data_IF_004103986271
#
_entry.id   IF_004103986271
#
_cell.length_a   1.000
_cell.length_b   1.000
_cell.length_c   1.000
_cell.angle_alpha   90.00
_cell.angle_beta   90.00
_cell.angle_gamma   90.00
#
_symmetry.space_group_name_H-M   'P 1'
#
loop_
_entity.id
_entity.type
_entity.pdbx_description
1 polymer ?
#
# COMPACT_ATOMS: atom_id res chain seq x y z
N UNK A 1 -23.90 3.84 17.86
CA UNK A 1 -24.17 2.62 17.03
C UNK A 1 -23.05 2.05 16.02
N UNK A 2 -21.63 1.35 16.08
CA UNK A 2 -20.73 1.07 15.11
C UNK A 2 -21.15 -0.01 14.21
N UNK A 3 -21.87 0.44 13.22
CA UNK A 3 -22.48 -0.54 12.11
C UNK A 3 -21.35 -1.27 12.08
N UNK A 4 -20.93 -2.57 11.82
CA UNK A 4 -20.54 -3.74 11.27
C UNK A 4 -20.25 -3.75 9.58
N UNK A 5 -19.45 -2.38 9.33
CA UNK A 5 -19.19 -2.29 7.69
C UNK A 5 -18.35 -3.02 7.91
N UNK A 6 -19.28 -4.73 7.17
CA UNK A 6 -18.48 -5.71 6.78
C UNK A 6 -17.47 -5.62 5.75
N UNK A 7 -16.76 -6.21 5.44
CA UNK A 7 -15.85 -5.79 4.17
C UNK A 7 -16.73 -5.96 3.12
N UNK A 8 -16.78 -5.27 2.55
CA UNK A 8 -17.80 -4.77 1.21
C UNK A 8 -16.96 -5.20 0.05
N UNK A 9 -15.46 -5.50 0.11
CA UNK A 9 -14.79 -6.38 -1.16
C UNK A 9 -14.76 -7.66 -1.12
N UNK A 10 -15.10 -8.56 -1.50
CA UNK A 10 -15.18 -9.95 -1.72
C UNK A 10 -13.63 -10.21 -1.55
N UNK A 11 -12.82 -9.82 -2.61
CA UNK A 11 -11.39 -10.11 -2.84
C UNK A 11 -10.40 -9.84 -1.66
N UNK A 12 -10.70 -8.85 -0.54
CA UNK A 12 -10.02 -8.29 0.65
C UNK A 12 -10.33 -9.98 1.60
N UNK A 13 -11.86 -9.95 1.55
CA UNK A 13 -12.10 -11.19 2.49
C UNK A 13 -11.34 -12.23 1.87
N UNK A 14 -11.36 -12.48 0.79
CA UNK A 14 -10.61 -14.30 0.28
C UNK A 14 -9.18 -13.90 0.69
N UNK A 15 -8.49 -12.90 0.59
CA UNK A 15 -7.42 -12.57 1.06
C UNK A 15 -6.62 -12.84 2.50
N UNK A 16 -7.74 -12.37 3.76
CA UNK A 16 -7.73 -12.67 4.79
C UNK A 16 -7.86 -14.22 5.21
N UNK A 17 -8.98 -14.93 4.72
CA UNK A 17 -9.19 -16.34 5.00
C UNK A 17 -8.37 -17.02 4.22
N UNK A 18 -7.52 -16.82 3.09
CA UNK A 18 -7.04 -17.60 2.78
C UNK A 18 -5.42 -17.21 3.63
N UNK A 19 -4.99 -16.30 4.29
CA UNK A 19 -4.35 -15.95 5.36
C UNK A 19 -4.20 -16.82 6.35
N UNK A 20 -5.76 -16.87 6.82
CA UNK A 20 -6.15 -17.65 8.25
C UNK A 20 -5.46 -19.30 7.83
N UNK A 21 -6.18 -19.65 6.65
CA UNK A 21 -6.26 -21.08 6.60
C UNK A 21 -4.27 -21.44 6.16
N UNK A 22 -3.41 -20.61 4.98
CA UNK A 22 -2.66 -20.93 4.81
C UNK A 22 -1.51 -20.30 5.34
N UNK A 23 -1.51 -19.01 6.11
CA UNK A 23 -0.58 -18.24 6.62
C UNK A 23 0.12 -17.09 5.61
N UNK A 24 -0.65 -17.24 4.41
CA UNK A 24 -0.32 -16.60 3.82
C UNK A 24 -1.50 -16.38 2.34
N UNK A 25 -1.81 -15.10 1.23
CA UNK A 25 -2.31 -14.74 0.57
C UNK A 25 -1.70 -14.75 -0.93
N UNK A 26 -2.55 -14.74 -1.80
CA UNK A 26 -2.23 -14.86 -3.09
C UNK A 26 -1.83 -13.17 -3.69
N UNK A 27 -0.68 -13.09 -4.55
CA UNK A 27 0.89 -13.55 -4.43
C UNK A 27 1.20 -13.94 -3.24
N UNK A 28 2.05 -14.67 -3.48
CA UNK A 28 2.72 -15.90 -2.06
C UNK A 28 3.86 -15.14 -1.84
N UNK A 29 4.62 -14.85 -1.13
CA UNK A 29 5.72 -14.36 -0.45
C UNK A 29 6.73 -15.59 -0.63
N UNK A 30 7.68 -15.62 -1.50
CA UNK A 30 8.88 -16.96 -1.51
C UNK A 30 9.93 -16.04 -1.55
N UNK A 31 11.48 -16.93 -1.42
CA UNK A 31 12.24 -17.02 -1.16
C UNK A 31 12.73 -16.74 -2.40
N UNK A 32 13.37 -15.95 -3.44
CA UNK A 32 13.88 -15.99 -4.54
C UNK A 32 15.58 -17.03 -4.66
N UNK A 33 15.45 -17.80 -5.25
CA UNK A 33 16.43 -18.87 -5.51
C UNK A 33 17.86 -18.12 -6.25
N UNK A 34 17.60 -17.17 -6.61
CA UNK A 34 18.86 -16.39 -7.31
C UNK A 34 19.56 -15.16 -6.48
N UNK A 35 18.46 -14.75 -5.66
CA UNK A 35 19.14 -13.90 -4.99
C UNK A 35 18.96 -13.07 -3.66
N UNK A 36 18.72 -14.44 -3.13
CA UNK A 36 18.57 -14.27 -1.33
C UNK A 36 17.76 -13.96 -0.70
N UNK A 37 16.94 -12.62 -1.36
CA UNK A 37 15.66 -11.71 -1.18
C UNK A 37 14.64 -12.46 -1.43
N UNK A 38 13.56 -12.10 -0.90
CA UNK A 38 12.33 -12.16 -0.67
C UNK A 38 11.39 -11.61 -2.03
N UNK A 39 10.68 -12.22 -2.90
CA UNK A 39 9.94 -11.75 -3.68
C UNK A 39 8.52 -12.62 -3.81
N UNK A 40 7.82 -12.07 -4.77
CA UNK A 40 6.04 -11.86 -5.04
C UNK A 40 6.01 -13.32 -6.04
N UNK A 41 5.56 -14.66 -5.70
CA UNK A 41 5.18 -15.03 -6.83
C UNK A 41 4.41 -14.51 -8.00
N UNK A 42 5.25 -14.85 -9.70
CA UNK A 42 5.48 -14.67 -10.42
C UNK A 42 3.53 -15.47 -10.69
N UNK A 43 2.27 -14.44 -10.95
CA UNK A 43 0.84 -16.02 -11.53
C UNK A 43 1.15 -15.71 -13.32
N UNK A 44 1.71 -16.74 -13.95
CA UNK A 44 1.56 -16.69 -14.98
C UNK A 44 0.05 -16.96 -15.12
N UNK A 45 -0.52 -15.63 -16.27
CA UNK A 45 -1.43 -15.59 -16.89
C UNK A 45 -1.55 -16.07 -17.70
N UNK A 46 -2.43 -17.49 -17.97
CA UNK A 46 -1.69 -18.27 -19.19
C UNK A 46 -2.50 -18.07 -20.52
N UNK A 47 -3.37 -16.94 -20.52
CA UNK A 47 -4.09 -16.18 -21.47
C UNK A 47 -3.15 -14.99 -22.31
N UNK A 48 -1.98 -14.18 -21.18
CA UNK A 48 -1.54 -12.82 -21.62
C UNK A 48 -0.41 -12.92 -20.69
N UNK A 49 1.19 -13.25 -21.69
CA UNK A 49 2.49 -13.45 -20.99
C UNK A 49 2.61 -11.92 -21.12
N UNK A 50 2.52 -10.99 -21.32
CA UNK A 50 2.65 -9.33 -21.22
C UNK A 50 1.77 -8.95 -20.28
N UNK A 51 0.73 -9.55 -19.33
CA UNK A 51 -0.01 -8.93 -18.74
C UNK A 51 0.46 -8.36 -17.19
N UNK A 52 0.22 -6.68 -17.01
CA UNK A 52 0.49 -5.82 -16.26
C UNK A 52 0.60 -6.10 -14.51
N UNK A 53 1.76 -6.61 -13.71
CA UNK A 53 1.61 -6.68 -12.71
C UNK A 53 0.46 -6.05 -11.59
N UNK A 54 -0.08 -4.67 -12.42
CA UNK A 54 -1.25 -3.76 -11.94
C UNK A 54 -2.36 -4.72 -11.71
N UNK A 55 -2.89 -5.39 -12.57
CA UNK A 55 -4.18 -6.16 -12.07
C UNK A 55 -3.79 -6.73 -11.07
N UNK A 56 -2.66 -7.56 -10.30
CA UNK A 56 -2.66 -8.22 -9.26
C UNK A 56 -2.34 -7.69 -8.19
N UNK A 57 -1.68 -6.21 -8.22
CA UNK A 57 -1.03 -5.33 -7.06
C UNK A 57 -2.50 -4.57 -6.29
N UNK A 58 -3.79 -4.38 -7.54
CA UNK A 58 -4.28 -3.20 -7.30
C UNK A 58 -5.96 -4.38 -7.24
N UNK A 59 -6.92 -3.59 -6.66
CA UNK A 59 -8.63 -3.96 -6.47
C UNK A 59 -9.36 -2.51 -6.65
N UNK A 60 -10.65 -3.27 -7.00
CA UNK A 60 -11.13 -1.73 -7.59
C UNK A 60 -12.26 -1.97 -6.17
N UNK A 61 -12.16 -0.70 -5.01
CA UNK A 61 -12.61 -0.41 -3.97
C UNK A 61 -13.71 0.33 -4.15
N UNK A 62 -15.22 -0.33 -3.84
CA UNK A 62 -16.61 0.15 -3.92
C UNK A 62 -16.64 1.54 -3.37
N UNK A 63 -16.06 1.80 -2.13
CA UNK A 63 -16.17 2.96 -1.46
C UNK A 63 -15.19 4.18 -1.59
N UNK A 64 -14.13 4.23 -2.13
CA UNK A 64 -13.38 4.64 -2.78
C UNK A 64 -13.72 4.99 -4.47
N UNK A 65 -14.60 3.91 -5.23
CA UNK A 65 -15.11 4.02 -6.57
C UNK A 65 -14.29 4.05 -7.82
N UNK A 66 -12.81 3.85 -6.68
CA UNK A 66 -11.45 3.52 -8.10
C UNK A 66 -10.98 2.01 -7.16
N UNK A 67 -9.53 2.50 -8.47
CA UNK A 67 -8.52 1.35 -7.46
C UNK A 67 -7.57 1.37 -6.54
N UNK A 68 -7.22 0.78 -6.04
CA UNK A 68 -6.19 0.83 -4.75
C UNK A 68 -5.42 -0.06 -4.44
N UNK A 69 -4.32 0.11 -4.04
CA UNK A 69 -3.33 -1.34 -3.94
C UNK A 69 -4.20 -1.94 -2.92
N UNK A 70 -3.91 -3.33 -3.37
CA UNK A 70 -4.62 -4.56 -2.78
C UNK A 70 -3.71 -4.93 -1.49
N UNK A 71 -2.80 -5.46 -1.23
CA UNK A 71 -2.05 -4.95 0.15
C UNK A 71 -2.53 -3.80 0.90
N UNK A 72 -2.28 -2.54 0.43
CA UNK A 72 -3.08 -1.66 1.64
C UNK A 72 -4.54 -2.16 1.83
N UNK A 73 -5.31 -2.28 0.93
CA UNK A 73 -7.00 -2.57 1.55
C UNK A 73 -6.90 -3.81 2.78
N UNK A 74 -5.80 -5.13 2.30
CA UNK A 74 -5.48 -6.34 3.54
C UNK A 74 -4.95 -5.42 4.79
N UNK A 75 -4.47 -4.51 4.50
CA UNK A 75 -3.40 -4.12 5.77
C UNK A 75 -4.65 -2.98 6.60
N UNK A 76 -5.70 -2.44 6.16
CA UNK A 76 -6.53 -2.03 6.77
C UNK A 76 -7.69 -3.06 7.34
N UNK A 77 -7.75 -4.03 6.13
CA UNK A 77 -9.03 -4.72 7.32
C UNK A 77 -8.11 -5.16 8.16
N UNK A 78 -6.78 -6.20 8.25
CA UNK A 78 -6.10 -6.67 9.62
C UNK A 78 -6.28 -5.53 10.39
N UNK A 79 -5.85 -4.34 10.64
CA UNK A 79 -5.71 -3.78 11.53
C UNK A 79 -7.36 -3.51 12.09
N UNK A 80 -8.13 -3.45 11.63
CA UNK A 80 -10.06 -3.73 11.83
C UNK A 80 -9.61 -5.24 12.60
N UNK A 81 -9.46 -6.19 12.53
CA UNK A 81 -9.72 -7.62 12.97
C UNK A 81 -8.51 -7.80 13.86
N UNK A 82 -7.53 -7.11 14.50
CA UNK A 82 -6.57 -7.04 15.10
C UNK A 82 -5.87 -8.00 14.68
N UNK A 83 -5.34 -8.85 13.48
CA UNK A 83 -4.55 -9.72 12.69
C UNK A 83 -3.37 -8.96 12.39
N UNK A 84 -2.54 -8.95 13.26
CA UNK A 84 -1.25 -8.37 13.51
C UNK A 84 0.13 -8.78 12.28
N UNK A 85 -0.31 -10.25 12.47
CA UNK A 85 0.69 -11.09 11.23
C UNK A 85 0.05 -10.84 10.15
N UNK A 86 -0.72 -10.77 9.95
CA UNK A 86 -1.65 -10.22 8.73
C UNK A 86 -1.19 -8.84 8.33
N UNK A 87 -1.14 -8.36 8.99
CA UNK A 87 -0.53 -6.43 8.90
C UNK A 87 0.97 -6.72 8.13
N UNK A 88 1.44 -7.23 9.14
CA UNK A 88 2.98 -7.57 8.51
C UNK A 88 3.18 -8.32 7.33
N UNK A 89 2.61 -9.35 6.99
CA UNK A 89 2.97 -9.76 5.71
C UNK A 89 2.05 -8.70 4.53
N UNK A 90 1.17 -8.13 4.90
CA UNK A 90 0.48 -6.88 3.89
C UNK A 90 1.26 -5.67 3.40
N UNK A 91 2.09 -5.56 4.38
CA UNK A 91 3.40 -4.08 4.46
C UNK A 91 4.24 -4.99 4.16
N UNK A 92 4.85 -6.22 4.25
CA UNK A 92 6.15 -6.61 3.39
C UNK A 92 5.84 -6.55 1.72
N UNK A 93 4.85 -7.45 1.17
CA UNK A 93 4.07 -7.37 0.22
C UNK A 93 4.31 -6.23 -0.34
N UNK A 94 3.44 -5.27 0.48
CA UNK A 94 3.78 -3.63 -0.52
C UNK A 94 4.63 -3.11 -0.69
N UNK A 95 5.72 -3.51 0.21
CA UNK A 95 6.92 -3.35 -0.46
C UNK A 95 8.02 -3.45 -1.11
N UNK A 96 7.41 -4.69 -1.76
CA UNK A 96 8.01 -5.34 -3.01
C UNK A 96 7.18 -5.13 -4.53
N UNK A 97 5.99 -4.19 -4.32
CA UNK A 97 5.38 -3.96 -5.71
C UNK A 97 6.20 -2.75 -6.14
N UNK A 98 6.00 -2.71 -7.50
CA UNK A 98 6.93 -2.03 -8.32
C UNK A 98 6.27 -1.66 -9.84
N UNK A 99 6.25 -0.66 -10.41
CA UNK A 99 5.51 -0.13 -11.26
C UNK A 99 4.18 0.05 -11.26
N UNK A 100 3.82 0.62 -9.95
CA UNK A 100 2.70 1.26 -9.47
C UNK A 100 2.22 2.36 -10.12
N UNK A 101 1.18 2.89 -10.80
CA UNK A 101 1.18 4.44 -11.26
C UNK A 101 1.12 5.28 -9.87
N UNK A 102 1.35 6.26 -10.11
CA UNK A 102 1.29 7.34 -9.16
C UNK A 102 0.14 8.12 -8.49
N UNK A 103 -0.86 7.94 -9.39
CA UNK A 103 -2.37 7.91 -9.02
C UNK A 103 -2.74 7.44 -8.30
N UNK A 104 -2.69 5.57 -8.26
CA UNK A 104 -2.91 4.48 -7.39
C UNK A 104 -2.15 4.66 -6.16
N UNK A 105 -0.49 5.04 -5.96
CA UNK A 105 -0.14 5.18 -5.03
C UNK A 105 -0.78 6.01 -3.86
N UNK A 106 -1.18 7.47 -4.23
CA UNK A 106 -1.22 8.66 -3.72
C UNK A 106 -3.14 8.34 -3.27
N UNK A 107 -3.42 7.95 -4.02
CA UNK A 107 -4.89 7.23 -3.65
C UNK A 107 -5.16 6.10 -2.63
N UNK A 108 -3.96 4.93 -2.95
CA UNK A 108 -3.48 4.28 -1.42
C UNK A 108 -3.62 4.63 -0.20
N UNK A 109 -2.43 5.70 -0.54
CA UNK A 109 -2.03 6.61 0.70
C UNK A 109 -3.31 7.34 1.68
N UNK A 110 -3.76 7.95 1.20
CA UNK A 110 -5.16 8.41 1.55
C UNK A 110 -6.03 7.48 2.37
N UNK A 111 -6.33 6.72 1.27
CA UNK A 111 -7.19 5.35 1.45
C UNK A 111 -6.86 4.66 3.12
N UNK A 112 -5.06 4.55 3.29
CA UNK A 112 -4.68 3.79 4.21
C UNK A 112 -5.09 5.31 5.51
N UNK A 113 -4.37 6.27 5.34
CA UNK A 113 -5.08 7.28 6.35
C UNK A 113 -6.16 7.56 7.01
N UNK A 114 -7.43 7.45 5.71
CA UNK A 114 -8.89 7.23 6.44
C UNK A 114 -9.20 6.00 7.17
N UNK A 115 -8.84 4.60 6.37
CA UNK A 115 -8.99 3.56 7.00
C UNK A 115 -7.83 3.11 8.26
N UNK A 116 -7.30 3.33 8.86
CA UNK A 116 -6.33 3.46 10.24
C UNK A 116 -6.14 4.54 11.00
N UNK A 117 -6.26 3.94 12.17
CA UNK A 117 -6.33 5.14 13.72
C UNK A 117 -5.11 6.06 13.32
N UNK A 118 -5.01 6.97 14.16
CA UNK A 118 -4.02 7.82 14.11
C UNK A 118 -2.57 6.73 15.04
N UNK A 119 -2.81 6.21 16.31
CA UNK A 119 -1.58 5.33 16.82
C UNK A 119 -1.35 4.36 15.71
N UNK A 120 -1.73 3.83 14.48
CA UNK A 120 -1.56 3.06 13.36
C UNK A 120 -0.50 3.69 12.65
N UNK A 121 1.21 3.72 12.67
CA UNK A 121 1.76 4.28 12.50
C UNK A 121 2.76 4.12 11.05
N UNK A 122 2.82 3.33 11.05
CA UNK A 122 3.75 1.70 10.16
C UNK A 122 3.10 1.91 8.56
N UNK A 123 2.01 1.84 8.21
CA UNK A 123 1.50 2.08 6.41
C UNK A 123 1.81 3.60 6.09
N UNK A 124 1.25 4.09 7.45
CA UNK A 124 1.60 5.66 7.16
C UNK A 124 3.15 5.98 6.63
N UNK A 125 4.07 5.82 7.43
CA UNK A 125 5.32 5.50 7.49
C UNK A 125 5.76 5.06 6.20
N UNK A 126 5.51 4.14 5.95
CA UNK A 126 5.71 3.48 4.64
C UNK A 126 5.81 4.41 3.64
N UNK A 127 4.38 4.56 3.36
CA UNK A 127 3.77 5.68 2.36
C UNK A 127 5.03 6.89 2.21
N UNK A 128 4.68 7.57 3.40
CA UNK A 128 5.71 8.86 4.02
C UNK A 128 7.25 8.55 3.02
N UNK A 129 7.71 7.29 3.55
CA UNK A 129 9.25 7.32 2.84
C UNK A 129 9.47 6.26 1.84
N UNK A 130 8.49 6.04 0.87
CA UNK A 130 8.20 6.15 -0.50
C UNK A 130 8.21 7.02 -1.12
N UNK A 131 7.58 7.90 -0.93
CA UNK A 131 7.60 9.29 -1.63
C UNK A 131 8.54 10.03 -1.31
N UNK A 132 9.28 9.94 -0.09
CA UNK A 132 10.69 10.57 -0.17
C UNK A 132 11.42 10.00 -0.85
N UNK A 133 12.03 8.87 -0.99
CA UNK A 133 12.82 8.09 -1.81
C UNK A 133 12.83 8.73 -3.02
N UNK A 134 11.03 8.23 -3.77
CA UNK A 134 11.07 8.39 -4.76
C UNK A 134 10.28 9.56 -5.45
N UNK A 135 10.80 10.96 -4.85
CA UNK A 135 10.35 12.20 -4.58
C UNK A 135 10.45 12.99 -6.23
N UNK A 136 11.67 12.37 -7.21
CA UNK A 136 12.05 12.91 -8.11
C UNK A 136 10.45 12.62 -9.10
N UNK A 137 10.12 11.21 -8.85
CA UNK A 137 8.65 11.12 -9.96
C UNK A 137 7.72 11.90 -9.07
N UNK A 138 7.44 12.36 -7.89
CA UNK A 138 6.33 12.67 -7.54
C UNK A 138 6.65 14.21 -7.83
N UNK A 139 7.43 14.88 -7.67
CA UNK A 139 7.31 16.21 -7.85
C UNK A 139 7.48 16.96 -9.33
N UNK A 140 7.47 15.82 -10.22
CA UNK A 140 7.46 16.23 -11.72
C UNK A 140 5.62 15.59 -12.35
N UNK A 141 4.87 15.00 -11.38
CA UNK A 141 3.44 14.03 -11.49
C UNK A 141 2.46 15.49 -11.30
N UNK A 142 1.96 16.20 -12.77
CA UNK A 142 0.66 17.01 -12.02
C UNK A 142 -0.67 16.07 -11.58
N UNK A 143 -0.27 15.16 -11.39
CA UNK A 143 -1.53 14.22 -10.27
C UNK A 143 -1.16 14.28 -8.70
N UNK A 144 0.04 14.50 -8.49
CA UNK A 144 0.53 15.28 -6.84
C UNK A 144 0.13 16.27 -7.17
N UNK A 145 0.58 17.32 -7.99
CA UNK A 145 0.09 18.91 -7.27
C UNK A 145 -1.82 18.72 -7.49
N UNK A 146 -2.51 17.84 -8.52
CA UNK A 146 -4.15 18.28 -7.77
C UNK A 146 -4.12 17.75 -6.82
N UNK A 147 -3.72 16.17 -6.34
CA UNK A 147 -3.86 15.62 -5.27
C UNK A 147 -3.72 16.66 -3.63
N UNK A 148 -2.63 17.22 -3.54
CA UNK A 148 -2.15 18.27 -2.91
C UNK A 148 -3.45 19.96 -2.98
N UNK A 149 -3.85 19.68 -4.10
CA UNK A 149 -4.90 20.99 -4.36
C UNK A 149 -6.19 20.32 -3.25
N UNK A 150 -6.41 19.12 -3.31
CA UNK A 150 -7.74 18.96 -2.80
C UNK A 150 -7.27 18.67 -1.03
N UNK A 151 -6.43 18.73 -0.57
CA UNK A 151 -6.18 18.54 0.76
C UNK A 151 -6.24 17.71 1.35
N UNK A 152 -5.41 16.99 2.44
CA UNK A 152 -5.24 15.35 2.70
C UNK A 152 -4.48 15.88 4.23
N UNK A 153 -4.26 14.75 4.96
CA UNK A 153 -3.72 15.32 6.31
C UNK A 153 -2.48 14.15 5.62
N UNK A 154 -2.40 13.38 4.79
CA UNK A 154 -1.21 13.00 4.25
C UNK A 154 -0.22 13.44 3.56
N UNK A 155 -0.63 15.26 3.43
CA UNK A 155 0.22 16.02 2.40
C UNK A 155 0.77 16.50 3.57
N UNK A 156 0.22 17.15 5.15
CA UNK A 156 1.05 17.79 6.07
C UNK A 156 1.50 17.24 6.58
N UNK A 157 1.15 15.87 6.84
CA UNK A 157 2.26 14.68 7.52
C UNK A 157 4.07 14.64 6.05
N UNK A 158 3.26 14.37 5.16
CA UNK A 158 4.22 14.49 4.22
C UNK A 158 5.40 15.53 3.83
N UNK A 159 4.89 16.65 4.16
CA UNK A 159 5.80 18.35 4.41
C UNK A 159 6.47 17.79 5.32
N UNK A 160 5.68 17.64 7.03
CA UNK A 160 6.55 17.26 8.21
C UNK A 160 7.70 16.59 7.83
N UNK A 161 7.23 15.22 7.43
CA UNK A 161 8.75 14.63 7.12
C UNK A 161 9.88 14.73 6.29
N UNK A 162 8.95 15.56 5.16
CA UNK A 162 10.25 15.94 3.94
C UNK A 162 10.79 17.07 4.99
N UNK A 163 10.31 17.89 6.08
CA UNK A 163 11.28 18.88 6.62
C UNK A 163 12.39 18.29 7.62
N UNK A 164 12.06 16.82 8.17
CA UNK A 164 12.81 15.93 9.32
C UNK A 164 13.55 16.00 8.41
N UNK A 165 13.36 15.41 7.27
CA UNK A 165 14.79 14.39 6.35
C UNK A 165 15.74 15.57 5.83
N UNK A 166 15.52 16.39 5.80
CA UNK A 166 16.37 17.88 5.03
C UNK A 166 16.84 18.56 6.24
N UNK A 167 16.17 18.06 7.39
CA UNK A 167 17.15 18.37 8.76
C UNK A 167 18.23 17.34 9.13
N UNK A 168 17.98 16.27 8.62
CA UNK A 168 19.08 14.77 9.12
C UNK A 168 19.96 14.86 8.36
N UNK A 169 20.30 15.20 7.40
CA UNK A 169 20.97 15.65 5.58
C UNK A 169 21.67 17.25 6.22
N UNK A 170 21.48 17.87 7.09
CA UNK A 170 21.55 18.88 7.24
C UNK A 170 22.70 18.50 8.31
N UNK A 171 22.41 18.25 9.39
CA UNK A 171 23.29 17.44 10.69
C UNK A 171 24.50 16.27 10.21
N UNK A 172 24.10 15.58 9.04
CA UNK A 172 25.25 15.14 8.74
C UNK A 172 26.48 15.57 8.07
N UNK A 173 26.51 16.58 7.82
CA UNK A 173 27.49 17.74 7.43
C UNK A 173 28.48 18.38 8.34
#
# INVERSE_FOLDING_TARGET
MGGFNAIREPEILSCVLEFLYKGDYTPRLQRSKCRKAWELEKLSDAHNPGGSNLSQSTIFHSGVKDLVLRDTAVYCAAEKYGLEELKDLALRKQGLQTGIPVEIILRSARYAYDNTPDSEYRLRAHYLAMVIRTRDIFKRSGTMQLEMGMGHKFFFDLFVAMCNHVDDLGDMR
#
